data_IF_747172337646
#
_entry.id   IF_747172337646
#
_cell.length_a   1.000
_cell.length_b   1.000
_cell.length_c   1.000
_cell.angle_alpha   90.00
_cell.angle_beta   90.00
_cell.angle_gamma   90.00
#
_symmetry.space_group_name_H-M   'P 1'
#
loop_
_entity.id
_entity.type
_entity.pdbx_description
1 polymer ?
#
# COMPACT_ATOMS: atom_id res chain seq x y z
N UNK A 1 41.85 -11.85 81.35
CA UNK A 1 40.72 -11.05 81.09
C UNK A 1 41.21 -11.07 79.35
N UNK A 2 40.54 -11.67 78.90
CA UNK A 2 40.62 -11.72 77.36
C UNK A 2 39.75 -10.97 76.19
N UNK A 3 40.63 -10.16 75.46
CA UNK A 3 39.82 -9.21 74.45
C UNK A 3 38.59 -9.86 73.61
N UNK A 4 37.94 -8.97 73.34
CA UNK A 4 37.09 -9.12 71.98
C UNK A 4 36.60 -7.94 71.43
N UNK A 5 36.61 -7.40 70.08
CA UNK A 5 36.55 -5.77 69.37
C UNK A 5 35.44 -5.91 68.59
N UNK A 6 34.88 -4.94 67.94
CA UNK A 6 33.39 -4.80 68.19
C UNK A 6 32.75 -5.37 66.70
N UNK A 7 31.54 -5.34 66.71
CA UNK A 7 30.29 -6.51 65.52
C UNK A 7 29.59 -5.11 64.98
N UNK A 8 30.15 -4.82 63.14
CA UNK A 8 29.39 -3.27 62.97
C UNK A 8 28.40 -4.72 61.99
N UNK A 9 27.22 -3.85 62.28
CA UNK A 9 25.76 -3.57 61.44
C UNK A 9 26.05 -3.22 60.26
N UNK A 10 26.25 -3.52 58.97
CA UNK A 10 26.12 -3.04 57.57
C UNK A 10 24.80 -3.95 56.93
N UNK A 11 23.39 -3.30 56.93
CA UNK A 11 22.45 -4.02 56.54
C UNK A 11 22.38 -4.16 55.29
N UNK A 12 22.90 -5.31 54.30
CA UNK A 12 22.60 -5.42 53.19
C UNK A 12 21.58 -5.01 52.31
N UNK A 13 22.08 -4.13 51.60
CA UNK A 13 20.73 -3.45 50.65
C UNK A 13 21.18 -4.24 48.75
N UNK A 14 20.82 -5.27 48.85
CA UNK A 14 21.43 -5.47 47.01
C UNK A 14 21.25 -7.20 46.98
N UNK A 15 19.80 -7.36 47.06
CA UNK A 15 20.03 -8.55 45.99
C UNK A 15 18.53 -8.28 44.67
N UNK A 16 17.88 -6.95 44.89
CA UNK A 16 16.88 -6.13 44.56
C UNK A 16 16.80 -5.66 42.71
N UNK A 17 18.31 -5.32 42.69
CA UNK A 17 18.46 -4.64 41.69
C UNK A 17 18.52 -5.37 40.72
N UNK A 18 19.77 -6.50 41.01
CA UNK A 18 20.33 -7.60 40.31
C UNK A 18 19.32 -8.10 39.31
N UNK A 19 18.30 -8.25 40.47
CA UNK A 19 17.15 -9.47 39.71
C UNK A 19 16.14 -8.68 38.17
N UNK A 20 16.30 -6.87 38.72
CA UNK A 20 15.38 -6.31 37.65
C UNK A 20 16.07 -6.28 36.39
N UNK A 21 17.59 -5.72 36.70
CA UNK A 21 18.63 -5.71 35.31
C UNK A 21 18.40 -6.76 34.39
N UNK A 22 18.36 -8.42 35.68
CA UNK A 22 18.65 -9.88 34.37
C UNK A 22 17.27 -9.93 33.57
N UNK A 23 16.17 -9.32 34.12
CA UNK A 23 14.60 -9.23 33.43
C UNK A 23 14.85 -8.20 32.11
N UNK A 24 15.20 -7.25 32.72
CA UNK A 24 14.91 -6.04 31.34
C UNK A 24 16.03 -6.43 30.29
N UNK A 25 17.16 -7.17 30.60
CA UNK A 25 18.31 -7.86 29.83
C UNK A 25 17.77 -8.95 28.75
N UNK A 26 17.13 -9.82 29.64
CA UNK A 26 16.22 -10.91 28.75
C UNK A 26 15.07 -10.95 27.61
N UNK A 27 14.04 -9.41 27.91
CA UNK A 27 13.32 -9.01 27.34
C UNK A 27 13.86 -7.58 25.95
N UNK A 28 15.47 -7.50 26.30
CA UNK A 28 15.73 -6.88 25.11
C UNK A 28 16.42 -7.79 24.56
N UNK A 29 16.90 -9.31 24.50
CA UNK A 29 17.28 -10.35 23.89
C UNK A 29 16.09 -10.54 22.94
N UNK A 30 15.23 -10.78 23.39
CA UNK A 30 13.64 -11.53 22.69
C UNK A 30 13.09 -9.87 21.69
N UNK A 31 13.52 -8.90 22.19
CA UNK A 31 13.13 -7.64 21.31
C UNK A 31 14.03 -7.48 20.25
N UNK A 32 15.57 -7.74 20.10
CA UNK A 32 16.72 -8.21 19.11
C UNK A 32 16.31 -9.24 18.41
N UNK A 33 15.98 -10.62 19.10
CA UNK A 33 15.53 -11.26 18.16
C UNK A 33 14.37 -11.38 17.09
N UNK A 34 13.34 -11.16 17.62
CA UNK A 34 12.15 -10.60 16.91
C UNK A 34 12.53 -9.54 15.59
N UNK A 35 13.42 -8.97 15.69
CA UNK A 35 13.89 -7.76 14.51
C UNK A 35 14.59 -8.93 13.63
N UNK A 36 15.51 -10.21 13.97
CA UNK A 36 16.07 -10.66 13.39
C UNK A 36 15.45 -11.50 12.19
N UNK A 37 14.23 -12.10 12.39
CA UNK A 37 12.93 -13.27 12.24
C UNK A 37 12.31 -12.39 11.28
N UNK A 38 12.22 -12.32 10.48
CA UNK A 38 11.80 -12.29 8.92
C UNK A 38 10.91 -13.70 8.97
N UNK A 39 9.65 -12.97 8.50
CA UNK A 39 8.51 -13.97 8.40
C UNK A 39 7.94 -14.17 7.16
N UNK A 40 8.21 -15.35 6.42
CA UNK A 40 7.45 -15.55 5.04
C UNK A 40 6.41 -15.86 5.95
N UNK A 41 5.10 -14.89 5.58
CA UNK A 41 4.13 -15.66 5.23
C UNK A 41 3.37 -16.38 4.17
N UNK A 42 3.77 -17.76 4.10
CA UNK A 42 3.09 -18.68 2.59
C UNK A 42 1.73 -18.41 3.00
N UNK A 43 0.79 -17.73 3.03
CA UNK A 43 -0.67 -17.59 3.38
C UNK A 43 -1.39 -18.26 1.78
N UNK A 44 -1.92 -19.35 1.66
CA UNK A 44 -3.17 -20.01 0.30
C UNK A 44 -2.40 -20.24 -0.57
N UNK A 45 -2.66 -21.13 -1.33
CA UNK A 45 -2.22 -21.61 -2.63
C UNK A 45 -2.48 -20.75 -3.83
N UNK A 46 -2.19 -19.66 -3.85
CA UNK A 46 -2.52 -19.61 -5.35
C UNK A 46 -1.15 -19.74 -6.47
N UNK A 47 -1.11 -20.01 -7.49
CA UNK A 47 -0.04 -20.25 -8.45
C UNK A 47 -0.13 -19.54 -8.76
N UNK A 48 0.92 -18.28 -8.41
CA UNK A 48 1.51 -17.23 -8.61
C UNK A 48 2.56 -17.01 -7.32
N UNK A 49 3.54 -16.55 -7.82
CA UNK A 49 5.01 -16.72 -6.92
C UNK A 49 4.66 -15.17 -6.27
N UNK A 50 3.36 -14.86 -5.78
CA UNK A 50 3.66 -13.97 -5.10
C UNK A 50 4.88 -13.84 -3.58
N UNK A 51 5.36 -12.66 -3.24
CA UNK A 51 6.26 -12.55 -1.82
C UNK A 51 5.41 -11.41 -1.13
N UNK A 52 5.18 -11.92 -0.20
CA UNK A 52 5.11 -11.44 1.48
C UNK A 52 6.13 -11.22 2.11
N UNK A 53 6.53 -10.21 2.92
CA UNK A 53 7.07 -9.82 3.75
C UNK A 53 7.16 -9.01 5.29
N UNK A 54 7.67 -9.53 6.07
CA UNK A 54 7.40 -8.59 7.32
C UNK A 54 8.71 -8.58 8.15
N UNK A 55 9.20 -6.77 8.16
CA UNK A 55 10.27 -6.59 8.76
C UNK A 55 9.61 -5.90 10.32
N UNK A 56 9.66 -6.51 11.08
CA UNK A 56 9.61 -5.43 12.57
C UNK A 56 11.15 -4.88 13.41
N UNK A 57 10.56 -3.41 13.54
CA UNK A 57 11.57 -2.41 13.51
C UNK A 57 11.44 -2.87 15.11
N UNK A 58 10.27 -1.82 15.79
CA UNK A 58 10.31 -2.12 17.35
C UNK A 58 8.80 -2.52 17.48
N UNK A 59 8.66 -2.55 19.00
CA UNK A 59 7.23 -2.31 19.40
C UNK A 59 7.42 -1.72 20.56
N UNK A 60 6.59 -0.94 20.84
CA UNK A 60 5.82 0.05 22.01
C UNK A 60 5.22 -0.25 23.08
N UNK A 61 5.28 -0.96 24.13
CA UNK A 61 3.73 -1.64 25.29
C UNK A 61 2.94 0.30 25.38
N UNK A 62 1.91 -0.22 25.68
CA UNK A 62 1.02 0.82 26.03
C UNK A 62 0.16 0.62 26.76
N UNK A 63 -0.56 1.42 27.58
CA UNK A 63 -1.53 1.39 28.10
C UNK A 63 -2.84 0.96 27.14
N UNK A 64 -2.87 -0.67 27.33
CA UNK A 64 -4.07 -0.74 26.37
C UNK A 64 -3.74 -1.47 25.16
N UNK A 65 -3.23 -0.18 23.89
CA UNK A 65 -3.14 -0.83 22.71
C UNK A 65 -1.00 -0.95 22.34
N UNK A 66 -0.39 -1.12 22.48
CA UNK A 66 0.26 -1.82 21.82
C UNK A 66 0.88 -0.65 20.94
N UNK A 67 1.68 0.03 20.36
CA UNK A 67 2.10 0.20 18.96
C UNK A 67 3.69 -0.44 18.41
N UNK A 68 3.01 -1.07 17.36
CA UNK A 68 4.17 -1.96 16.74
C UNK A 68 4.44 -1.04 15.22
N UNK A 69 5.57 -1.00 15.67
CA UNK A 69 6.57 -0.29 14.04
C UNK A 69 7.18 -2.16 13.64
N UNK A 70 6.59 -1.70 12.17
CA UNK A 70 6.62 -2.79 11.11
C UNK A 70 6.68 -2.18 10.09
N UNK A 71 7.27 -2.95 9.10
CA UNK A 71 7.23 -2.62 7.39
C UNK A 71 6.57 -3.71 6.90
N UNK A 72 5.48 -4.06 6.09
CA UNK A 72 5.42 -4.97 5.13
C UNK A 72 5.31 -4.62 4.08
N UNK A 73 5.77 -5.62 3.17
CA UNK A 73 6.06 -5.67 1.60
C UNK A 73 4.90 -6.28 1.20
N UNK A 74 4.49 -6.39 -0.27
CA UNK A 74 4.02 -7.07 -0.87
C UNK A 74 4.49 -7.27 -2.52
N UNK A 75 4.89 -8.21 -3.22
CA UNK A 75 5.06 -8.20 -4.36
C UNK A 75 3.85 -7.99 -5.37
N UNK A 76 2.88 -7.96 -4.92
CA UNK A 76 1.59 -7.22 -5.62
C UNK A 76 1.10 -5.99 -6.11
N UNK A 77 2.10 -5.06 -6.41
CA UNK A 77 2.45 -3.95 -6.91
C UNK A 77 1.92 -3.23 -7.76
N UNK A 78 0.64 -4.42 -8.98
CA UNK A 78 0.51 -4.03 -9.67
C UNK A 78 -1.36 -4.16 -10.40
N UNK A 79 -1.84 -2.82 -10.38
CA UNK A 79 -3.45 -2.78 -10.47
C UNK A 79 -3.63 -2.38 -12.15
N UNK A 80 -4.28 -2.96 -12.79
CA UNK A 80 -4.87 -2.40 -14.27
C UNK A 80 -5.84 -2.29 -13.89
N UNK A 81 -6.29 -0.75 -14.57
CA UNK A 81 -7.57 -0.63 -14.37
C UNK A 81 -8.44 0.09 -15.76
N UNK A 82 -9.84 0.08 -16.11
CA UNK A 82 -10.63 0.51 -16.98
C UNK A 82 -10.90 2.31 -16.91
N UNK A 83 -9.99 2.56 -17.80
CA UNK A 83 -10.16 4.26 -18.12
C UNK A 83 -11.53 4.76 -19.22
N UNK A 84 -11.49 3.93 -20.01
CA UNK A 84 -12.55 4.87 -20.98
C UNK A 84 -12.45 3.68 -22.26
N UNK A 85 -13.52 3.49 -22.98
CA UNK A 85 -13.83 3.07 -24.37
C UNK A 85 -13.14 4.13 -25.64
N UNK A 86 -12.54 4.21 -26.44
CA UNK A 86 -11.82 5.09 -27.61
C UNK A 86 -12.58 4.31 -29.15
N UNK A 87 -12.79 5.15 -30.03
CA UNK A 87 -12.62 4.72 -31.29
C UNK A 87 -11.89 5.02 -32.03
N UNK A 88 -11.22 4.15 -32.81
CA UNK A 88 -10.20 3.84 -34.04
C UNK A 88 -10.65 4.16 -35.35
N UNK A 89 -10.33 4.86 -35.89
CA UNK A 89 -11.20 5.19 -37.36
C UNK A 89 -9.78 4.79 -38.19
N UNK A 90 -10.27 3.71 -39.02
CA UNK A 90 -9.42 2.76 -39.89
C UNK A 90 -9.73 3.19 -41.16
N UNK A 91 -9.12 3.92 -42.28
CA UNK A 91 -8.81 4.17 -43.18
C UNK A 91 -9.07 2.99 -44.15
N UNK A 92 -9.71 2.17 -44.16
CA UNK A 92 -9.97 0.56 -44.94
C UNK A 92 -11.36 1.50 -45.74
N UNK A 93 -11.80 1.02 -47.62
CA UNK A 93 -12.81 1.12 -47.81
C UNK A 93 -14.00 -0.41 -47.37
N UNK A 94 -15.15 0.27 -47.17
CA UNK A 94 -15.65 1.20 -46.49
C UNK A 94 -15.16 1.72 -44.87
N UNK A 95 -15.01 3.20 -45.08
CA UNK A 95 -14.44 3.41 -43.47
C UNK A 95 -15.24 3.01 -42.20
N UNK A 96 -14.46 2.24 -41.28
CA UNK A 96 -15.38 2.11 -39.80
C UNK A 96 -14.76 2.75 -39.15
N UNK A 97 -15.48 2.09 -37.93
CA UNK A 97 -15.00 2.80 -36.24
C UNK A 97 -14.91 1.69 -35.56
N UNK A 98 -13.61 0.76 -34.86
CA UNK A 98 -13.84 -0.22 -33.84
C UNK A 98 -13.59 0.63 -32.43
N UNK A 99 -14.13 -0.11 -31.58
CA UNK A 99 -14.52 0.67 -30.11
C UNK A 99 -13.06 -0.01 -29.72
N UNK A 100 -12.18 0.20 -29.01
CA UNK A 100 -11.46 -0.35 -28.27
C UNK A 100 -11.25 0.07 -26.79
N UNK A 101 -11.04 -0.82 -25.71
CA UNK A 101 -11.17 -1.04 -24.12
C UNK A 101 -9.55 0.31 -24.24
N UNK A 102 -9.59 0.74 -23.59
CA UNK A 102 -7.67 1.80 -23.07
C UNK A 102 -8.04 1.17 -21.42
N UNK A 103 -7.09 0.57 -21.04
CA UNK A 103 -6.79 0.35 -19.29
C UNK A 103 -5.67 1.27 -18.91
N UNK A 104 -5.13 1.35 -18.05
CA UNK A 104 -3.92 1.61 -17.35
C UNK A 104 -3.53 0.71 -16.35
N UNK A 105 -1.90 0.31 -16.61
CA UNK A 105 -1.10 0.12 -15.61
C UNK A 105 -1.20 0.90 -14.58
N UNK A 106 -0.83 0.64 -13.23
CA UNK A 106 -0.66 1.67 -11.87
C UNK A 106 -0.09 0.76 -11.10
N UNK A 107 1.71 1.07 -10.76
CA UNK A 107 2.25 0.53 -10.13
C UNK A 107 2.09 1.43 -8.58
N UNK A 108 2.05 0.90 -7.85
CA UNK A 108 2.12 0.66 -5.66
C UNK A 108 0.74 1.78 -5.58
N UNK A 109 -0.21 2.04 -6.03
CA UNK A 109 -0.94 2.70 -5.90
C UNK A 109 -1.42 2.84 -4.32
N UNK A 110 -1.53 2.17 -3.75
CA UNK A 110 -1.60 2.45 -2.08
C UNK A 110 -0.26 2.06 -1.06
N UNK A 111 1.13 1.62 -1.70
CA UNK A 111 2.43 1.67 -1.20
C UNK A 111 3.72 2.42 -1.75
N UNK A 112 4.47 2.12 -1.07
CA UNK A 112 5.65 2.84 -2.02
C UNK A 112 6.61 2.02 -1.99
N UNK A 113 6.40 1.12 -3.37
CA UNK A 113 7.14 0.43 -3.72
C UNK A 113 6.85 -0.96 -3.85
N UNK A 114 5.35 -1.52 -3.18
CA UNK A 114 5.08 -2.12 -2.12
C UNK A 114 5.29 -2.58 -0.62
N UNK A 115 6.20 -1.10 -0.03
CA UNK A 115 6.33 -1.09 1.36
C UNK A 115 4.75 -0.39 1.93
N UNK A 116 4.96 -0.85 2.92
CA UNK A 116 3.53 -0.13 4.01
C UNK A 116 4.28 -0.01 5.16
N UNK A 117 4.31 0.80 6.07
CA UNK A 117 4.05 1.00 7.45
C UNK A 117 2.78 0.56 8.09
N UNK A 118 2.95 -0.37 9.36
CA UNK A 118 1.77 -0.02 10.72
C UNK A 118 1.98 0.79 10.82
N UNK A 119 2.87 1.95 10.75
CA UNK A 119 2.15 3.19 11.32
C UNK A 119 1.43 4.23 10.06
N UNK A 120 1.05 3.92 9.29
CA UNK A 120 0.52 4.75 8.41
C UNK A 120 -1.18 4.66 9.23
N UNK A 121 -1.89 5.34 8.64
CA UNK A 121 -3.33 5.41 8.80
C UNK A 121 -4.75 4.73 7.79
N UNK A 122 -5.60 3.95 7.82
CA UNK A 122 -6.53 3.59 7.22
C UNK A 122 -6.51 4.74 5.67
N UNK A 123 -6.60 4.10 4.44
CA UNK A 123 -6.57 4.78 3.20
C UNK A 123 -8.23 4.73 2.93
N UNK A 124 -8.78 5.81 2.46
CA UNK A 124 -10.91 5.61 2.32
C UNK A 124 -10.31 5.30 0.76
N UNK A 125 -10.76 4.42 0.25
CA UNK A 125 -11.18 4.53 -1.70
C UNK A 125 -12.39 4.91 -1.72
N UNK A 126 -12.56 5.82 -2.59
CA UNK A 126 -14.20 5.81 -3.40
C UNK A 126 -14.23 5.63 -4.61
N UNK A 127 -15.46 5.00 -4.73
CA UNK A 127 -15.59 4.38 -6.65
C UNK A 127 -15.39 5.35 -7.62
N UNK A 128 -14.63 5.45 -8.55
CA UNK A 128 -14.74 6.17 -9.91
C UNK A 128 -15.89 6.71 -9.94
N UNK A 129 -15.22 7.65 -10.87
CA UNK A 129 -16.60 8.28 -11.42
C UNK A 129 -16.87 7.59 -12.67
N UNK A 130 -16.33 6.74 -13.57
CA UNK A 130 -16.25 6.26 -14.39
C UNK A 130 -16.90 4.57 -13.86
N UNK A 131 -16.64 4.41 -12.80
CA UNK A 131 -17.32 3.45 -12.09
C UNK A 131 -18.93 2.91 -12.81
N UNK A 132 -19.42 2.65 -13.33
CA UNK A 132 -20.85 2.58 -13.88
C UNK A 132 -21.50 1.23 -14.60
N UNK A 133 -22.69 0.86 -14.06
CA UNK A 133 -23.13 -0.42 -14.42
C UNK A 133 -24.56 -0.62 -15.36
N UNK A 134 -24.52 -1.41 -16.36
CA UNK A 134 -26.07 -1.07 -16.93
C UNK A 134 -27.07 -1.94 -15.82
N UNK A 135 -28.66 -2.11 -16.25
CA UNK A 135 -29.25 -2.64 -15.56
C UNK A 135 -29.23 -4.58 -15.09
N UNK A 136 -28.12 -4.58 -15.96
CA UNK A 136 -27.76 -6.04 -15.64
C UNK A 136 -26.42 -6.44 -14.70
N UNK A 137 -25.99 -5.28 -14.50
CA UNK A 137 -24.89 -5.09 -13.20
C UNK A 137 -23.18 -4.97 -14.39
N UNK A 138 -23.30 -5.22 -16.10
CA UNK A 138 -22.25 -5.21 -16.18
C UNK A 138 -21.92 -3.72 -16.46
N UNK A 139 -20.22 -3.36 -16.58
CA UNK A 139 -19.86 -2.40 -16.93
C UNK A 139 -20.49 -1.55 -17.92
N UNK A 140 -20.92 -0.07 -18.22
CA UNK A 140 -21.32 0.33 -18.70
C UNK A 140 -20.81 1.58 -19.10
N UNK A 141 -20.34 2.03 -20.73
CA UNK A 141 -19.79 2.81 -21.46
C UNK A 141 -19.76 4.14 -21.44
N UNK A 142 -21.81 4.86 -21.51
CA UNK A 142 -21.70 5.55 -21.11
C UNK A 142 -23.40 5.86 -21.37
N UNK A 143 -24.10 6.80 -19.85
CA UNK A 143 -24.99 7.98 -20.77
C UNK A 143 -26.43 7.21 -21.36
N UNK A 144 -27.18 6.96 -19.73
CA UNK A 144 -28.45 7.48 -20.17
C UNK A 144 -29.36 6.40 -18.99
N UNK A 145 -28.57 5.93 -18.15
CA UNK A 145 -29.24 4.62 -17.31
C UNK A 145 -27.66 3.89 -16.36
N UNK A 146 -27.01 4.67 -15.72
CA UNK A 146 -25.51 4.66 -15.17
C UNK A 146 -26.22 4.22 -13.91
N UNK A 147 -25.93 2.87 -13.25
CA UNK A 147 -26.36 2.83 -12.31
C UNK A 147 -24.53 2.15 -11.19
N UNK A 148 -25.31 2.89 -10.32
CA UNK A 148 -23.83 2.42 -9.37
C UNK A 148 -24.09 1.82 -7.83
N UNK A 149 -23.13 1.66 -7.21
CA UNK A 149 -23.37 0.81 -5.94
C UNK A 149 -22.31 1.73 -5.31
N UNK A 150 -23.10 2.34 -4.20
CA UNK A 150 -22.56 3.03 -3.02
C UNK A 150 -21.51 1.95 -2.06
N UNK A 151 -20.39 1.60 -2.53
CA UNK A 151 -19.45 1.11 -1.58
C UNK A 151 -18.30 1.92 -1.45
N UNK A 152 -17.68 1.49 -0.53
CA UNK A 152 -15.92 2.23 -0.37
C UNK A 152 -15.01 0.94 0.06
N UNK A 153 -13.76 1.32 -0.61
CA UNK A 153 -12.73 0.06 -0.13
C UNK A 153 -11.35 1.05 0.69
N UNK A 154 -11.73 -0.14 2.04
CA UNK A 154 -10.52 1.06 3.07
C UNK A 154 -9.32 0.05 2.85
N UNK A 155 -7.85 0.40 2.71
CA UNK A 155 -7.16 -0.34 2.13
C UNK A 155 -6.35 -0.05 3.76
N UNK A 156 -6.41 -1.73 4.81
CA UNK A 156 -5.57 -1.21 6.05
C UNK A 156 -3.74 -1.39 6.09
N UNK A 157 -3.40 -0.46 7.04
CA UNK A 157 -2.01 -0.43 7.40
C UNK A 157 -1.31 -1.64 7.58
N UNK A 158 -1.62 -2.61 7.61
CA UNK A 158 -1.17 -4.35 7.65
C UNK A 158 -1.38 -4.78 6.25
N UNK A 159 -1.84 -3.90 4.89
CA UNK A 159 -1.61 -4.31 3.81
C UNK A 159 -3.42 -5.25 3.74
N UNK A 160 -4.27 -5.30 4.41
CA UNK A 160 -5.48 -5.76 3.95
C UNK A 160 -6.14 -4.78 3.23
N UNK A 161 -7.44 -5.35 2.49
CA UNK A 161 -8.44 -4.06 1.76
C UNK A 161 -9.50 -4.95 2.04
N UNK A 162 -11.09 -3.43 2.61
CA UNK A 162 -12.01 -4.33 3.43
C UNK A 162 -12.88 -3.63 2.49
N UNK A 163 -13.91 -4.24 1.49
CA UNK A 163 -15.01 -3.28 0.79
C UNK A 163 -16.56 -3.35 1.66
N UNK A 164 -16.46 -2.06 1.83
CA UNK A 164 -17.89 -1.73 2.62
C UNK A 164 -18.87 -1.03 1.63
N UNK A 165 -20.16 -1.43 1.98
CA UNK A 165 -21.51 -0.80 1.37
C UNK A 165 -22.68 0.03 2.32
N UNK A 166 -23.33 0.86 1.67
CA UNK A 166 -24.20 1.33 2.61
C UNK A 166 -25.77 0.83 2.41
N UNK A 167 -25.73 -0.36 1.06
CA UNK A 167 -26.86 -0.83 0.81
C UNK A 167 -26.55 -1.83 -0.39
N UNK A 168 -27.44 -2.74 -0.77
CA UNK A 168 -27.45 -3.64 -2.05
C UNK A 168 -27.74 -3.06 -2.66
N UNK A 169 -28.72 -2.15 -2.60
CA UNK A 169 -29.70 -1.02 -3.70
C UNK A 169 -28.37 -0.13 -4.50
N UNK A 170 -28.83 -0.52 -5.98
CA UNK A 170 -28.78 0.32 -6.99
C UNK A 170 -28.81 1.79 -6.78
N UNK A 171 -27.66 2.84 -6.89
CA UNK A 171 -28.18 4.02 -6.96
C UNK A 171 -28.09 4.93 -8.26
N UNK A 172 -29.27 5.18 -8.70
CA UNK A 172 -29.02 6.13 -10.20
C UNK A 172 -28.86 7.43 -9.59
N UNK A 173 -27.60 8.20 -10.24
CA UNK A 173 -27.26 9.23 -10.20
C UNK A 173 -25.57 9.75 -10.00
N UNK A 174 -25.52 10.58 -10.43
CA UNK A 174 -24.39 10.94 -10.47
C UNK A 174 -22.86 11.65 -8.97
N UNK A 175 -23.04 11.20 -8.18
CA UNK A 175 -22.65 11.26 -6.70
C UNK A 175 -22.95 10.30 -6.12
N UNK A 176 -22.36 9.76 -5.45
CA UNK A 176 -22.26 8.93 -4.08
C UNK A 176 -22.75 9.64 -2.66
N UNK A 177 -23.53 9.20 -2.52
CA UNK A 177 -23.42 9.86 -0.78
C UNK A 177 -22.54 9.05 0.44
N UNK A 178 -21.43 9.93 0.16
CA UNK A 178 -20.47 9.85 0.89
C UNK A 178 -20.65 9.76 2.68
N UNK A 179 -21.64 10.58 3.14
CA UNK A 179 -22.17 10.97 4.67
C UNK A 179 -22.98 9.55 5.43
N UNK A 180 -22.81 8.86 5.35
CA UNK A 180 -23.45 7.85 6.12
C UNK A 180 -22.67 6.67 6.58
N UNK A 181 -23.25 5.23 7.21
CA UNK A 181 -22.57 4.12 7.90
C UNK A 181 -22.66 3.43 6.39
N UNK A 182 -21.51 2.70 6.29
CA UNK A 182 -21.04 1.72 5.62
C UNK A 182 -20.59 0.47 6.73
N UNK A 183 -21.01 -0.82 6.17
CA UNK A 183 -20.62 -1.98 6.52
C UNK A 183 -19.79 -2.63 5.59
N UNK A 184 -19.17 -3.47 6.24
CA UNK A 184 -18.21 -4.26 5.39
C UNK A 184 -19.34 -5.35 4.87
N UNK A 185 -18.69 -6.16 3.71
CA UNK A 185 -19.54 -7.29 2.66
C UNK A 185 -18.37 -8.54 2.88
N UNK A 186 -17.43 -8.36 3.36
CA UNK A 186 -16.52 -9.18 3.73
C UNK A 186 -16.14 -10.38 4.56
N UNK A 187 -17.32 -10.14 5.67
CA UNK A 187 -17.25 -10.67 6.92
C UNK A 187 -16.15 -10.54 7.59
N UNK A 188 -15.60 -9.65 7.95
CA UNK A 188 -14.60 -8.97 8.62
C UNK A 188 -15.24 -7.98 9.65
N UNK A 189 -16.71 -8.16 9.58
CA UNK A 189 -17.53 -7.67 10.44
C UNK A 189 -17.30 -5.81 10.86
N UNK A 190 -16.67 -5.02 10.12
CA UNK A 190 -16.03 -3.83 10.42
C UNK A 190 -17.18 -2.87 9.90
N UNK A 191 -17.06 -1.93 10.20
CA UNK A 191 -18.26 -0.36 9.85
C UNK A 191 -17.42 0.64 9.99
N UNK A 192 -18.18 1.52 8.92
CA UNK A 192 -17.29 2.71 8.74
C UNK A 192 -18.57 3.87 8.95
N UNK A 193 -18.26 4.40 9.53
CA UNK A 193 -18.97 5.75 10.15
C UNK A 193 -18.56 6.79 9.03
N UNK A 194 -19.12 7.47 7.88
CA UNK A 194 -18.05 8.54 7.06
C UNK A 194 -18.53 9.74 7.59
N UNK A 195 -18.19 10.88 7.45
CA UNK A 195 -18.37 12.19 8.14
C UNK A 195 -17.51 13.05 6.80
N UNK A 196 -17.35 12.05 5.84
CA UNK A 196 -16.43 13.28 4.29
C UNK A 196 -16.03 11.89 3.57
N UNK A 197 -15.06 12.75 2.72
CA UNK A 197 -14.05 11.90 1.61
C UNK A 197 -13.16 10.93 2.21
N UNK A 198 -12.61 11.61 3.51
CA UNK A 198 -11.09 11.23 3.98
C UNK A 198 -11.47 11.57 5.97
N UNK A 199 -12.52 11.70 6.27
CA UNK A 199 -13.04 11.71 7.89
C UNK A 199 -14.17 10.51 7.81
N UNK A 200 -14.08 10.38 9.25
CA UNK A 200 -15.11 9.04 9.62
C UNK A 200 -14.26 8.45 11.04
N UNK A 201 -15.49 7.30 11.54
CA UNK A 201 -14.83 6.58 12.13
C UNK A 201 -15.03 5.09 11.66
N UNK A 202 -13.90 4.30 11.39
CA UNK A 202 -13.50 2.61 11.07
C UNK A 202 -13.31 2.16 12.57
N UNK A 203 -14.81 1.33 13.01
CA UNK A 203 -14.87 0.49 14.31
C UNK A 203 -14.36 -0.95 13.29
N UNK A 204 -13.54 -1.29 14.11
CA UNK A 204 -13.26 -2.82 14.13
C UNK A 204 -13.91 -3.91 14.62
N UNK A 205 -13.47 -4.95 14.38
CA UNK A 205 -14.39 -6.21 15.37
C UNK A 205 -13.85 -6.50 16.44
N UNK A 206 -12.34 -5.79 17.03
CA UNK A 206 -12.30 -6.40 18.14
C UNK A 206 -12.79 -5.07 19.18
N UNK A 207 -13.44 -4.55 18.37
CA UNK A 207 -13.84 -3.05 19.35
C UNK A 207 -12.74 -1.85 19.51
N UNK A 208 -11.77 -1.78 18.37
CA UNK A 208 -11.17 -0.94 18.80
C UNK A 208 -11.47 -0.11 17.82
N UNK A 209 -11.34 1.27 17.37
CA UNK A 209 -11.78 2.18 16.21
C UNK A 209 -10.44 2.97 15.85
N UNK A 210 -10.23 3.23 14.28
CA UNK A 210 -9.81 4.73 14.18
C UNK A 210 -11.09 6.42 14.00
N UNK A 211 -10.62 6.78 14.44
CA UNK A 211 -11.10 7.98 14.23
C UNK A 211 -10.24 8.96 13.25
N UNK A 212 -10.56 8.96 11.80
CA UNK A 212 -10.10 9.96 10.92
C UNK A 212 -10.94 11.48 10.61
N UNK A 213 -9.49 12.08 10.86
CA UNK A 213 -9.51 13.16 10.76
C UNK A 213 -8.55 13.99 10.61
N UNK A 214 -8.40 15.50 9.68
CA UNK A 214 -7.79 16.56 9.78
C UNK A 214 -7.25 16.90 10.28
N UNK A 215 -6.22 18.48 11.02
CA UNK A 215 -4.86 17.42 10.67
C UNK A 215 -4.67 16.14 11.93
N UNK A 216 -5.61 15.71 12.44
CA UNK A 216 -5.54 14.59 13.96
C UNK A 216 -6.25 13.43 13.55
N UNK A 217 -6.02 12.41 13.95
CA UNK A 217 -6.57 11.19 13.71
C UNK A 217 -6.44 10.32 15.52
N UNK A 218 -7.00 9.31 15.37
CA UNK A 218 -7.09 8.68 16.68
C UNK A 218 -7.22 7.25 16.34
N UNK A 219 -6.54 6.40 16.97
CA UNK A 219 -6.52 4.55 17.30
C UNK A 219 -7.04 4.62 18.84
N UNK A 220 -8.07 4.15 19.13
CA UNK A 220 -8.53 4.01 20.19
C UNK A 220 -9.47 2.91 20.27
N UNK A 221 -8.63 2.07 21.39
CA UNK A 221 -9.53 0.49 22.22
C UNK A 221 -10.59 0.59 22.79
N UNK A 222 -11.20 -0.49 22.93
CA UNK A 222 -11.81 -0.68 23.60
C UNK A 222 -12.22 -0.45 25.02
N UNK A 223 -11.78 0.13 25.15
CA UNK A 223 -11.24 0.44 26.66
C UNK A 223 -11.03 2.14 26.88
N UNK A 224 -11.40 2.70 25.46
CA UNK A 224 -11.25 4.21 25.31
C UNK A 224 -9.71 5.04 25.80
N UNK A 225 -8.65 3.84 25.65
CA UNK A 225 -6.94 4.34 25.26
C UNK A 225 -7.15 4.58 24.27
N UNK A 226 -6.15 5.79 24.07
CA UNK A 226 -6.03 6.56 22.89
C UNK A 226 -4.72 6.60 22.48
N UNK A 227 -4.14 6.64 20.93
CA UNK A 227 -2.80 7.29 20.65
C UNK A 227 -3.56 7.80 19.69
N UNK A 228 -2.89 9.26 19.56
CA UNK A 228 -3.00 10.57 18.52
C UNK A 228 -2.00 10.29 17.28
N UNK A 229 -3.09 10.42 16.09
CA UNK A 229 -2.10 10.45 15.06
C UNK A 229 -2.03 11.85 14.70
N UNK A 230 -0.54 12.78 14.41
CA UNK A 230 -0.34 13.96 13.33
C UNK A 230 -0.21 13.91 12.05
N UNK A 231 -1.09 13.99 10.94
CA UNK A 231 -0.90 13.48 9.62
C UNK A 231 0.12 14.56 8.98
N UNK A 232 0.42 16.12 9.59
CA UNK A 232 1.39 16.86 9.04
C UNK A 232 3.16 16.29 9.10
N UNK A 233 3.70 15.89 10.24
CA UNK A 233 4.69 15.00 10.44
C UNK A 233 4.75 13.41 10.46
N UNK A 234 3.42 12.84 9.99
CA UNK A 234 3.39 12.02 10.06
C UNK A 234 3.78 10.92 10.97
N UNK A 235 3.55 11.25 12.54
CA UNK A 235 3.61 10.42 13.47
C UNK A 235 2.72 10.29 14.55
N UNK A 236 3.11 9.16 15.47
CA UNK A 236 1.98 8.71 16.08
C UNK A 236 2.49 9.22 18.07
N UNK A 237 1.88 9.90 18.40
CA UNK A 237 1.86 9.89 19.87
C UNK A 237 1.15 8.80 20.55
N UNK A 238 1.45 7.80 21.15
CA UNK A 238 1.16 6.87 21.81
C UNK A 238 0.61 7.06 23.36
N UNK A 239 0.37 6.18 24.41
CA UNK A 239 -0.71 6.51 25.62
C UNK A 239 0.20 6.33 26.37
N UNK A 240 1.58 6.34 26.65
CA UNK A 240 2.77 7.08 27.07
C UNK A 240 3.28 7.97 26.80
N UNK A 241 3.15 9.12 25.63
CA UNK A 241 3.54 10.52 25.30
C UNK A 241 4.89 10.38 24.84
N UNK A 242 5.19 8.95 24.21
CA UNK A 242 6.24 8.79 23.36
C UNK A 242 5.88 8.91 21.79
N UNK A 243 6.88 10.11 21.04
CA UNK A 243 6.50 10.04 19.67
C UNK A 243 7.32 9.23 18.47
N UNK A 244 6.60 8.46 17.94
CA UNK A 244 7.02 7.69 16.53
C UNK A 244 6.41 8.13 15.39
N UNK A 245 8.06 8.26 14.48
CA UNK A 245 7.35 8.93 13.29
C UNK A 245 7.13 7.73 12.56
N UNK A 246 6.52 7.63 11.32
CA UNK A 246 6.72 6.48 10.14
C UNK A 246 8.25 6.17 9.65
N UNK A 247 8.83 5.53 9.98
CA UNK A 247 10.02 5.05 9.04
C UNK A 247 10.09 5.10 7.28
N UNK A 248 8.41 5.22 6.69
CA UNK A 248 8.74 5.18 5.38
C UNK A 248 8.09 6.70 4.74
N UNK A 249 9.19 7.73 4.18
CA UNK A 249 8.59 8.68 3.89
C UNK A 249 7.57 8.92 2.63
N UNK A 250 7.08 9.72 2.59
CA UNK A 250 5.81 10.46 1.99
C UNK A 250 6.30 10.12 0.80
N UNK A 251 6.46 10.87 0.22
CA UNK A 251 7.26 10.71 -1.70
C UNK A 251 9.09 10.03 -1.23
N UNK A 252 9.21 8.83 -1.33
CA UNK A 252 10.68 8.38 -0.80
C UNK A 252 11.53 8.90 -2.76
N UNK A 253 12.49 9.58 -2.22
CA UNK A 253 13.65 10.03 -3.49
C UNK A 253 14.72 9.30 -3.37
N UNK A 254 15.75 9.13 -4.30
CA UNK A 254 16.56 8.31 -4.18
C UNK A 254 17.54 9.36 -2.82
N UNK A 255 17.60 8.50 -2.15
CA UNK A 255 18.28 8.92 -1.02
C UNK A 255 18.60 8.17 0.23
N UNK A 256 19.13 7.96 1.01
CA UNK A 256 19.51 7.26 2.36
C UNK A 256 19.04 8.25 3.48
N UNK A 257 17.84 7.87 4.10
CA UNK A 257 16.72 8.37 5.14
C UNK A 257 17.21 7.35 6.45
N UNK A 258 17.47 8.72 7.04
CA UNK A 258 18.41 8.23 8.60
C UNK A 258 16.58 8.31 9.44
N UNK A 259 16.55 7.34 10.24
CA UNK A 259 15.49 7.11 11.39
C UNK A 259 15.97 6.55 12.61
N UNK A 260 15.20 7.19 13.31
CA UNK A 260 14.95 6.91 14.83
C UNK A 260 13.91 6.58 15.79
N UNK A 261 14.44 5.02 16.77
CA UNK A 261 13.51 4.68 17.28
C UNK A 261 13.87 5.37 19.00
N UNK A 262 13.13 5.82 20.08
CA UNK A 262 13.03 5.93 21.09
C UNK A 262 13.61 4.39 21.81
N UNK A 263 14.90 4.06 22.30
CA UNK A 263 15.44 2.81 22.79
C UNK A 263 15.23 2.69 24.45
N UNK A 264 15.79 1.95 25.28
CA UNK A 264 15.66 1.69 26.71
C UNK A 264 16.48 2.63 26.82
N UNK A 265 16.56 2.95 28.57
CA UNK A 265 17.03 3.82 28.80
C UNK A 265 17.20 5.38 28.30
N UNK A 266 16.30 6.29 27.82
CA UNK A 266 16.29 7.10 26.60
C UNK A 266 17.40 7.17 25.70
N UNK A 267 17.67 5.88 25.28
CA UNK A 267 18.88 5.93 24.09
C UNK A 267 17.85 5.93 22.64
N UNK A 268 18.66 5.77 21.27
CA UNK A 268 18.44 5.75 20.57
C UNK A 268 18.51 5.09 19.91
N UNK A 269 17.72 4.31 19.04
CA UNK A 269 17.63 2.65 17.96
C UNK A 269 17.79 3.49 16.38
N UNK A 270 18.81 3.80 15.66
CA UNK A 270 19.31 4.42 14.78
C UNK A 270 19.61 3.30 13.27
N UNK A 271 17.97 3.64 12.64
CA UNK A 271 18.22 2.75 11.39
C UNK A 271 18.22 3.42 10.23
N UNK A 272 18.77 2.98 8.81
CA UNK A 272 18.79 4.15 7.52
C UNK A 272 17.86 3.22 6.38
N UNK A 273 17.38 3.96 5.97
CA UNK A 273 16.42 3.07 4.73
C UNK A 273 17.03 3.95 3.42
N UNK A 274 17.77 2.85 2.32
CA UNK A 274 18.28 3.13 1.62
C UNK A 274 17.20 3.25 0.11
N UNK A 275 16.69 3.99 -0.29
CA UNK A 275 15.88 4.46 -1.70
C UNK A 275 16.87 4.63 -3.19
N UNK A 276 16.62 3.77 -3.32
CA UNK A 276 17.46 4.05 -5.10
C UNK A 276 16.10 3.47 -6.54
N UNK A 277 16.80 4.07 -7.58
CA UNK A 277 16.41 3.60 -8.50
C UNK A 277 16.35 1.76 -8.72
N UNK A 278 14.95 1.48 -9.44
CA UNK A 278 14.69 0.35 -9.93
C UNK A 278 15.93 -0.51 -10.28
N UNK A 279 16.45 0.55 -11.08
CA UNK A 279 18.14 -0.30 -11.84
C UNK A 279 19.47 -0.35 -11.20
N UNK A 280 19.59 0.12 -9.86
CA UNK A 280 20.46 -0.06 -9.29
C UNK A 280 19.62 -1.30 -8.09
N UNK A 281 18.64 -1.78 -8.20
CA UNK A 281 18.40 -2.51 -7.09
C UNK A 281 17.92 -3.81 -8.17
N UNK A 282 18.24 -3.86 -9.32
CA UNK A 282 17.53 -5.51 -10.25
C UNK A 282 18.50 -6.58 -9.60
N UNK A 283 17.76 -7.34 -9.58
CA UNK A 283 18.42 -8.67 -9.30
C UNK A 283 19.09 -9.51 -10.29
N UNK A 284 20.49 -10.45 -10.26
CA UNK A 284 21.33 -10.79 -11.73
C UNK A 284 20.12 -12.36 -11.68
N UNK A 285 19.76 -12.30 -12.92
CA UNK A 285 19.54 -13.38 -13.57
C UNK A 285 20.46 -14.20 -14.33
N UNK A 286 20.60 -15.35 -13.89
CA UNK A 286 22.07 -16.09 -14.50
C UNK A 286 23.01 -15.36 -15.24
N UNK A 287 23.64 -14.36 -13.88
CA UNK A 287 24.76 -13.34 -13.96
C UNK A 287 24.26 -12.31 -15.23
N UNK A 288 22.98 -11.81 -15.59
CA UNK A 288 22.86 -11.21 -16.53
C UNK A 288 21.90 -9.86 -15.52
N UNK A 289 21.66 -9.08 -15.17
CA UNK A 289 20.95 -7.67 -14.96
C UNK A 289 19.86 -7.20 -15.58
N UNK A 290 18.28 -7.82 -15.41
CA UNK A 290 17.67 -7.39 -16.50
C UNK A 290 17.57 -5.71 -16.65
N UNK A 291 17.27 -5.84 -18.16
CA UNK A 291 17.21 -4.23 -18.58
C UNK A 291 15.80 -4.15 -18.58
N UNK A 292 15.96 -2.31 -18.20
CA UNK A 292 14.51 -1.71 -17.83
C UNK A 292 13.69 -1.91 -19.14
N UNK A 293 12.04 -1.89 -18.89
CA UNK A 293 10.95 -1.96 -20.07
C UNK A 293 10.35 -1.24 -19.58
N UNK A 294 9.65 -0.41 -20.75
CA UNK A 294 8.09 0.01 -20.77
C UNK A 294 7.10 -0.31 -19.38
N UNK A 295 6.40 0.14 -18.89
CA UNK A 295 5.47 -0.17 -18.11
C UNK A 295 4.25 -1.01 -18.94
N UNK A 296 3.72 -0.05 -20.10
CA UNK A 296 2.90 -0.91 -21.00
C UNK A 296 3.40 -0.76 -22.56
N UNK A 297 2.68 -1.59 -23.55
CA UNK A 297 2.96 -1.45 -24.78
C UNK A 297 2.53 -0.05 -25.72
N UNK A 298 1.62 0.73 -24.65
CA UNK A 298 1.14 2.23 -25.37
C UNK A 298 1.53 3.37 -24.12
N UNK A 299 1.43 4.30 -24.60
CA UNK A 299 1.49 5.65 -23.41
C UNK A 299 0.52 6.85 -23.98
N UNK A 300 -0.03 7.51 -23.39
CA UNK A 300 -0.98 8.53 -23.33
C UNK A 300 0.08 10.18 -24.09
N UNK A 301 -0.17 10.33 -25.15
CA UNK A 301 0.83 11.74 -25.52
C UNK A 301 0.69 12.79 -24.52
N UNK A 302 -0.09 13.12 -23.70
CA UNK A 302 -0.77 13.97 -22.75
C UNK A 302 -1.08 12.84 -21.25
N UNK A 303 -0.06 12.27 -20.33
CA UNK A 303 -0.77 11.50 -19.45
C UNK A 303 -1.37 12.01 -18.36
N UNK A 304 -1.80 13.57 -18.22
CA UNK A 304 -2.34 14.19 -17.19
C UNK A 304 -3.88 14.09 -17.66
N UNK A 305 -4.59 13.66 -19.01
CA UNK A 305 -5.56 13.76 -19.74
C UNK A 305 -6.42 12.48 -19.72
N UNK A 306 -7.79 12.32 -19.77
CA UNK A 306 -8.30 11.21 -20.41
C UNK A 306 -7.84 10.81 -22.02
N UNK A 307 -7.95 9.45 -22.14
CA UNK A 307 -7.81 9.10 -23.30
C UNK A 307 -9.05 9.64 -24.52
N UNK A 308 -8.20 9.85 -25.84
CA UNK A 308 -9.47 10.44 -26.90
C UNK A 308 -9.79 9.78 -27.86
N UNK A 309 -10.63 9.37 -28.49
CA UNK A 309 -10.48 8.75 -30.14
C UNK A 309 -9.50 9.04 -31.27
N UNK A 310 -9.21 8.10 -31.98
CA UNK A 310 -8.02 8.45 -32.72
C UNK A 310 -8.03 9.56 -33.65
N UNK A 311 -9.12 10.13 -33.75
CA UNK A 311 -8.89 12.14 -34.45
C UNK A 311 -8.79 13.46 -33.47
N UNK A 312 -8.70 12.36 -31.62
CA UNK A 312 -8.37 13.41 -30.85
C UNK A 312 -6.72 13.40 -30.35
N UNK A 313 -6.27 14.93 -29.65
CA UNK A 313 -4.84 15.03 -29.71
C UNK A 313 -4.33 13.83 -28.08
N UNK A 314 -5.19 13.23 -28.29
CA UNK A 314 -4.33 12.05 -27.11
C UNK A 314 -4.89 10.27 -26.84
N UNK A 315 -5.01 10.37 -28.00
CA UNK A 315 -5.21 8.76 -28.61
C UNK A 315 -3.68 8.15 -28.04
N UNK A 316 -4.27 6.92 -27.18
CA UNK A 316 -3.69 5.51 -27.08
C UNK A 316 -2.02 5.73 -28.01
N UNK A 317 -0.87 6.22 -27.91
CA UNK A 317 0.15 5.67 -29.24
C UNK A 317 1.17 4.28 -28.11
N UNK A 318 1.69 3.38 -29.62
CA UNK A 318 2.75 2.83 -29.45
C UNK A 318 3.95 3.39 -28.98
N UNK A 319 4.80 2.40 -28.33
CA UNK A 319 6.04 2.85 -27.78
C UNK A 319 7.10 2.68 -28.95
N UNK A 320 8.33 3.81 -28.94
CA UNK A 320 9.24 3.13 -30.07
C UNK A 320 10.01 2.09 -29.70
N UNK A 321 9.82 1.15 -30.25
CA UNK A 321 10.27 -0.31 -29.60
C UNK A 321 10.40 -0.57 -28.58
N UNK A 322 11.26 -1.89 -27.97
CA UNK A 322 11.43 -2.34 -26.33
C UNK A 322 10.25 -3.30 -26.33
N UNK A 323 10.51 -4.12 -24.59
CA UNK A 323 9.73 -4.93 -24.11
C UNK A 323 9.23 -3.80 -23.12
N UNK A 324 7.91 -4.77 -22.96
CA UNK A 324 7.07 -4.21 -22.15
C UNK A 324 6.41 -4.53 -21.07
N UNK A 325 5.95 -4.75 -19.68
CA UNK A 325 5.38 -5.25 -18.89
C UNK A 325 3.97 -5.84 -19.05
N UNK A 326 3.21 -4.81 -19.88
CA UNK A 326 2.00 -4.84 -19.98
C UNK A 326 1.95 -5.01 -21.48
N UNK A 327 1.15 -6.07 -22.02
CA UNK A 327 0.86 -5.97 -23.60
C UNK A 327 -0.58 -5.44 -23.90
N UNK A 328 -0.82 -4.68 -24.57
CA UNK A 328 -2.32 -4.47 -25.55
C UNK A 328 -2.53 -6.19 -25.94
N UNK A 329 -4.13 -6.82 -26.03
CA UNK A 329 -4.36 -7.70 -26.46
C UNK A 329 -4.81 -7.94 -27.71
N UNK A 330 -4.90 -8.32 -28.78
CA UNK A 330 -5.60 -8.64 -29.72
C UNK A 330 -6.54 -10.29 -29.81
N UNK A 331 -7.88 -10.08 -29.51
CA UNK A 331 -8.15 -11.08 -29.61
C UNK A 331 -8.63 -11.22 -31.35
N UNK A 332 -8.22 -12.45 -31.22
CA UNK A 332 -8.89 -12.91 -32.66
C UNK A 332 -10.67 -14.10 -32.50
N UNK A 333 -10.89 -13.64 -33.47
CA UNK A 333 -12.68 -14.00 -33.38
C UNK A 333 -12.45 -15.82 -33.18
N UNK A 334 -13.13 -15.57 -32.79
CA UNK A 334 -13.82 -17.31 -32.24
C UNK A 334 -14.03 -18.28 -33.11
N UNK A 335 -14.77 -17.77 -34.25
CA UNK A 335 -15.47 -18.41 -35.18
C UNK A 335 -14.73 -18.51 -36.58
N UNK A 336 -13.59 -19.26 -37.15
CA UNK A 336 -13.22 -19.21 -38.38
C UNK A 336 -13.71 -18.64 -39.23
N UNK A 337 -15.58 -19.71 -39.68
CA UNK A 337 -16.44 -19.83 -40.66
C UNK A 337 -17.05 -18.43 -40.90
N UNK A 338 -17.44 -17.61 -39.51
CA UNK A 338 -18.17 -16.08 -40.04
C UNK A 338 -17.29 -15.61 -38.55
N UNK A 339 -16.14 -14.94 -38.45
CA UNK A 339 -15.56 -14.26 -37.51
C UNK A 339 -16.95 -12.55 -37.35
N UNK A 340 -16.60 -12.01 -36.44
CA UNK A 340 -17.50 -10.52 -36.54
C UNK A 340 -16.41 -10.23 -37.10
N UNK A 341 -16.50 -8.85 -38.03
CA UNK A 341 -15.64 -8.26 -38.70
C UNK A 341 -14.34 -8.17 -38.15
N UNK A 342 -13.99 -7.54 -37.02
CA UNK A 342 -13.67 -7.10 -35.85
C UNK A 342 -12.93 -7.78 -34.82
N UNK A 343 -12.24 -7.69 -34.23
CA UNK A 343 -11.74 -8.33 -32.98
C UNK A 343 -11.36 -7.18 -32.15
N UNK A 344 -12.05 -7.21 -30.74
CA UNK A 344 -11.61 -5.97 -29.80
C UNK A 344 -10.31 -5.74 -29.51
N UNK A 345 -9.88 -4.82 -29.51
CA UNK A 345 -8.19 -4.67 -28.90
C UNK A 345 -8.87 -4.29 -27.52
N UNK A 346 -7.81 -4.58 -26.66
CA UNK A 346 -7.52 -3.96 -25.36
C UNK A 346 -5.92 -2.85 -25.40
N UNK A 347 -5.87 -1.51 -25.66
CA UNK A 347 -4.97 -0.92 -25.51
C UNK A 347 -4.24 -0.55 -23.78
N UNK A 348 -3.39 -1.26 -23.19
CA UNK A 348 -2.65 -0.74 -22.06
C UNK A 348 -1.50 0.08 -21.93
N UNK A 349 -1.91 1.16 -21.76
CA UNK A 349 -0.94 2.16 -21.50
C UNK A 349 -0.10 2.12 -19.92
N UNK A 350 0.67 2.85 -19.85
CA UNK A 350 1.50 3.17 -18.22
C UNK A 350 0.98 4.64 -17.78
N UNK A 351 0.89 4.33 -16.72
CA UNK A 351 0.46 5.61 -15.70
C UNK A 351 1.34 7.04 -15.53
N UNK A 352 1.27 7.83 -16.00
CA UNK A 352 1.86 8.94 -16.46
C UNK A 352 2.98 8.81 -16.79
N UNK A 353 3.53 7.93 -17.92
CA UNK A 353 4.27 7.47 -18.98
C UNK A 353 4.42 7.96 -20.47
N UNK A 354 5.51 8.62 -20.25
CA UNK A 354 5.64 9.77 -21.48
C UNK A 354 6.49 8.60 -22.65
N UNK A 355 6.02 8.94 -24.07
CA UNK A 355 7.28 8.75 -25.09
C UNK A 355 8.35 7.88 -24.86
N UNK A 356 8.43 6.47 -24.71
CA UNK A 356 9.78 6.26 -24.55
C UNK A 356 10.61 6.06 -23.34
N UNK A 357 9.27 6.35 -22.27
CA UNK A 357 9.92 6.11 -20.66
C UNK A 357 9.94 4.75 -20.83
N UNK A 358 11.14 4.65 -20.06
CA UNK A 358 11.33 2.95 -19.52
C UNK A 358 11.01 3.33 -17.40
N UNK A 359 10.34 2.32 -17.34
CA UNK A 359 9.62 1.97 -15.87
C UNK A 359 10.64 1.95 -15.09
N UNK A 360 11.05 2.80 -13.78
CA UNK A 360 11.95 2.92 -13.71
C UNK A 360 12.02 3.84 -12.28
N UNK A 361 11.22 3.21 -11.05
CA UNK A 361 10.80 3.44 -9.89
C UNK A 361 11.90 3.78 -8.55
N UNK A 362 11.28 4.55 -7.95
CA UNK A 362 12.13 4.59 -6.60
C UNK A 362 11.44 3.09 -5.76
N UNK A 363 12.49 2.49 -5.38
CA UNK A 363 12.35 1.14 -4.50
C UNK A 363 13.44 1.27 -3.25
N UNK A 364 12.75 0.57 -1.89
CA UNK A 364 13.81 0.16 -0.81
C UNK A 364 14.62 -0.59 -1.04
N UNK A 365 15.88 -0.23 -1.22
CA UNK A 365 17.09 -1.48 -1.55
C UNK A 365 17.89 -1.55 -0.24
N UNK A 366 17.61 -1.31 0.70
CA UNK A 366 17.88 -1.62 2.09
C UNK A 366 17.83 -0.97 3.45
N UNK A 367 17.56 -1.74 4.01
CA UNK A 367 17.46 -1.63 5.62
C UNK A 367 18.97 -1.74 6.37
N UNK A 368 19.48 -0.63 6.85
CA UNK A 368 20.41 -0.93 7.93
C UNK A 368 20.09 -0.60 9.18
N UNK A 369 20.07 -1.70 9.98
CA UNK A 369 19.65 -1.87 11.58
C UNK A 369 20.66 -1.11 12.59
N UNK A 370 20.20 -1.14 13.78
CA UNK A 370 21.07 -0.63 14.80
C UNK A 370 22.31 -2.37 14.92
N UNK A 371 23.20 -1.27 15.18
CA UNK A 371 24.63 -2.57 14.84
C UNK A 371 25.11 -2.28 14.03
N UNK A 372 24.80 -1.96 12.80
CA UNK A 372 25.59 -1.61 11.47
C UNK A 372 25.41 -2.91 10.21
N UNK A 373 24.28 -3.83 10.33
CA UNK A 373 23.80 -5.23 10.03
C UNK A 373 22.53 -4.83 9.05
N UNK A 374 22.65 -5.21 7.47
CA UNK A 374 21.62 -4.94 6.74
C UNK A 374 21.02 -5.93 6.23
N UNK A 375 19.74 -5.42 5.77
CA UNK A 375 18.57 -6.17 5.10
C UNK A 375 18.64 -5.43 3.49
N UNK A 376 19.04 -6.29 2.82
CA UNK A 376 19.06 -5.66 1.42
C UNK A 376 17.48 -6.92 0.04
N UNK A 377 17.45 -5.63 -0.83
CA UNK A 377 16.40 -6.05 -1.50
C UNK A 377 16.72 -6.24 -2.97
N UNK A 378 15.93 -7.23 -3.79
CA UNK A 378 16.54 -7.28 -5.23
C UNK A 378 15.07 -7.21 -6.32
N UNK A 379 14.89 -6.38 -6.89
CA UNK A 379 13.82 -6.96 -8.02
C UNK A 379 13.94 -7.20 -9.01
N UNK A 380 12.97 -7.86 -9.76
CA UNK A 380 13.01 -8.75 -10.83
C UNK A 380 12.18 -7.34 -12.47
#
# INVERSE_FOLDING_TARGET
MRQNSPTFFRTAFAPFVSICILLLSAAHARAQGDATNVRFTQGEVNDGAGVSLSVPLATYPGRGLDLPVNLSYSSSVWRVDHMRSVRNYIVTPPPYYMKQSVTQALFAEHSKAGWKSGLDLPQIEWPKFDEVYDYKGKPATCCFFDYRIAHVTIHMPDGSSHQFRKSDHFFNGSYIDVLCTFYAVDGSRMRYDSTGLDTGTLFMADGTRYVLGHPTSYLIDRNGNSQSYNENARQWTDTLGRVIANPIPADPQVQDYPYSLPGLGGGLQAYVFKWRKLHDALAAIDGNTPSLRHMATHYLPNPSLPPTDSNGGNFPQPHPGGESLFRSVYIPPEDETNPPPYPVEVLVVGNGESAGQMFDPVVLAEIVIPGGSSYKFAYN
#
